data_IF_884515468199
#
_entry.id   IF_884515468199
#
_cell.length_a   1.000
_cell.length_b   1.000
_cell.length_c   1.000
_cell.angle_alpha   90.00
_cell.angle_beta   90.00
_cell.angle_gamma   90.00
#
_symmetry.space_group_name_H-M   'P 1'
#
loop_
_entity.id
_entity.type
_entity.pdbx_description
1 polymer ?
#
# COMPACT_ATOMS: atom_id res chain seq x y z
N UNK A 1 -19.15 -80.31 -24.94
CA UNK A 1 -18.75 -79.68 -26.59
C UNK A 1 -19.39 -78.30 -26.45
N UNK A 2 -18.80 -77.15 -26.16
CA UNK A 2 -18.63 -76.11 -26.09
C UNK A 2 -18.84 -75.16 -27.55
N UNK A 3 -19.87 -74.68 -28.24
CA UNK A 3 -19.34 -73.71 -29.25
C UNK A 3 -20.69 -72.25 -28.97
N UNK A 4 -20.20 -71.36 -29.23
CA UNK A 4 -20.03 -70.06 -29.90
C UNK A 4 -20.65 -69.66 -30.70
N UNK A 5 -21.81 -69.02 -30.74
CA UNK A 5 -22.38 -67.87 -31.95
C UNK A 5 -23.76 -67.04 -31.91
N UNK A 6 -24.19 -66.58 -31.17
CA UNK A 6 -24.51 -65.25 -31.09
C UNK A 6 -24.10 -63.66 -30.99
N UNK A 7 -22.70 -63.70 -30.06
CA UNK A 7 -21.87 -62.50 -30.23
C UNK A 7 -21.69 -61.54 -31.35
N UNK A 8 -22.44 -61.75 -32.66
CA UNK A 8 -22.35 -61.13 -33.63
C UNK A 8 -23.39 -60.15 -34.44
N UNK A 9 -24.29 -59.70 -33.50
CA UNK A 9 -25.04 -58.94 -33.39
C UNK A 9 -24.85 -56.98 -32.71
N UNK A 10 -23.47 -56.66 -33.76
CA UNK A 10 -23.50 -55.21 -33.75
C UNK A 10 -24.08 -54.09 -33.46
N UNK A 11 -23.52 -53.99 -31.94
CA UNK A 11 -23.48 -52.72 -31.78
C UNK A 11 -22.74 -51.53 -32.55
N UNK A 12 -23.93 -51.19 -33.42
CA UNK A 12 -23.98 -49.75 -34.56
C UNK A 12 -25.11 -48.97 -33.66
N UNK A 13 -24.94 -48.63 -32.59
CA UNK A 13 -25.63 -47.46 -32.04
C UNK A 13 -24.97 -45.83 -32.53
N UNK A 14 -25.89 -45.48 -34.06
CA UNK A 14 -25.20 -44.42 -34.84
C UNK A 14 -25.52 -43.48 -33.78
N UNK A 15 -25.22 -42.65 -33.41
CA UNK A 15 -24.27 -41.86 -32.48
C UNK A 15 -25.26 -40.29 -33.13
N UNK A 16 -26.77 -39.90 -33.54
CA UNK A 16 -26.97 -38.88 -33.73
C UNK A 16 -26.90 -37.63 -32.61
N UNK A 17 -25.66 -36.77 -32.61
CA UNK A 17 -25.56 -36.03 -32.03
C UNK A 17 -26.54 -35.17 -32.13
N UNK A 18 -27.10 -34.98 -30.79
CA UNK A 18 -28.87 -33.97 -30.79
C UNK A 18 -27.95 -32.42 -31.70
N UNK A 19 -28.53 -32.25 -32.50
CA UNK A 19 -28.45 -31.02 -32.71
C UNK A 19 -27.85 -29.88 -31.59
N UNK A 20 -28.44 -29.55 -30.31
CA UNK A 20 -28.08 -28.83 -29.43
C UNK A 20 -26.90 -29.25 -28.85
N UNK A 21 -26.14 -30.54 -28.81
CA UNK A 21 -24.98 -30.82 -28.27
C UNK A 21 -24.02 -30.35 -29.17
N UNK A 22 -23.99 -30.42 -30.85
CA UNK A 22 -23.13 -29.95 -31.46
C UNK A 22 -23.03 -27.90 -31.47
N UNK A 23 -24.46 -27.44 -31.26
CA UNK A 23 -24.43 -25.59 -31.19
C UNK A 23 -24.19 -25.69 -29.84
N UNK A 24 -23.85 -26.28 -28.74
CA UNK A 24 -22.81 -25.80 -27.80
C UNK A 24 -22.10 -26.11 -28.14
N UNK A 25 -21.46 -27.24 -28.33
CA UNK A 25 -19.78 -27.33 -28.95
C UNK A 25 -18.71 -26.28 -29.74
N UNK A 26 -19.92 -26.00 -30.60
CA UNK A 26 -19.61 -24.77 -31.67
C UNK A 26 -19.23 -23.13 -31.04
N UNK A 27 -20.30 -23.00 -29.71
CA UNK A 27 -20.74 -21.61 -29.53
C UNK A 27 -19.03 -22.09 -28.23
N UNK A 28 -18.94 -23.03 -27.96
CA UNK A 28 -17.54 -23.01 -26.77
C UNK A 28 -16.31 -22.56 -27.45
N UNK A 29 -16.05 -23.76 -28.75
CA UNK A 29 -15.33 -23.16 -29.59
C UNK A 29 -15.20 -21.83 -29.39
N UNK A 30 -16.07 -20.71 -30.18
CA UNK A 30 -15.94 -19.49 -30.35
C UNK A 30 -15.39 -19.06 -29.32
N UNK A 31 -15.85 -19.72 -27.98
CA UNK A 31 -15.78 -18.52 -27.01
C UNK A 31 -14.11 -18.66 -26.55
N UNK A 32 -13.55 -19.53 -26.83
CA UNK A 32 -12.41 -20.37 -26.42
C UNK A 32 -11.52 -19.36 -27.81
N UNK A 33 -12.10 -18.80 -28.75
CA UNK A 33 -11.61 -18.36 -29.58
C UNK A 33 -11.40 -17.06 -29.12
N UNK A 34 -12.33 -16.38 -28.99
CA UNK A 34 -12.50 -14.77 -28.28
C UNK A 34 -11.54 -14.68 -27.19
N UNK A 35 -11.46 -15.78 -26.29
CA UNK A 35 -10.70 -15.74 -25.19
C UNK A 35 -9.19 -15.40 -25.52
N UNK A 36 -8.74 -16.61 -26.19
CA UNK A 36 -7.19 -16.69 -26.88
C UNK A 36 -7.22 -15.07 -27.68
N UNK A 37 -7.66 -14.74 -28.04
CA UNK A 37 -7.47 -13.41 -28.88
C UNK A 37 -7.72 -12.08 -28.30
N UNK A 38 -8.54 -12.01 -27.22
CA UNK A 38 -8.23 -11.20 -25.84
C UNK A 38 -6.59 -11.07 -24.84
N UNK A 39 -6.63 -12.28 -24.81
CA UNK A 39 -5.05 -12.62 -24.21
C UNK A 39 -3.72 -12.13 -24.58
N UNK A 40 -4.02 -12.45 -26.19
CA UNK A 40 -2.44 -11.84 -27.06
C UNK A 40 -2.57 -10.21 -26.82
N UNK A 41 -4.04 -9.47 -27.46
CA UNK A 41 -4.11 -8.01 -26.85
C UNK A 41 -3.65 -7.53 -25.21
N UNK A 42 -4.26 -8.30 -24.73
CA UNK A 42 -3.80 -7.55 -22.97
C UNK A 42 -2.61 -7.96 -22.72
N UNK A 43 -2.04 -9.24 -22.99
CA UNK A 43 -0.22 -9.20 -23.03
C UNK A 43 0.61 -8.44 -23.92
N UNK A 44 0.25 -8.04 -24.86
CA UNK A 44 0.96 -6.84 -25.87
C UNK A 44 0.30 -5.63 -25.46
N UNK A 45 -0.39 -5.23 -24.33
CA UNK A 45 -0.76 -3.87 -24.04
C UNK A 45 0.02 -3.90 -22.07
N UNK A 46 0.29 -5.28 -21.59
CA UNK A 46 0.69 -5.21 -20.72
C UNK A 46 2.45 -5.61 -21.00
N UNK A 47 2.72 -5.78 -21.83
CA UNK A 47 4.20 -5.68 -22.68
C UNK A 47 5.04 -4.61 -22.82
N UNK A 48 3.86 -3.67 -23.38
CA UNK A 48 3.97 -2.18 -23.72
C UNK A 48 4.43 -1.37 -22.63
N UNK A 49 3.36 -1.61 -21.52
CA UNK A 49 3.21 -1.04 -20.02
C UNK A 49 4.22 -1.78 -19.28
N UNK A 50 4.80 -2.61 -19.51
CA UNK A 50 5.83 -3.42 -18.90
C UNK A 50 7.03 -2.17 -18.79
N UNK A 51 7.30 -1.64 -19.90
CA UNK A 51 8.22 -0.57 -20.31
C UNK A 51 8.16 1.12 -19.18
N UNK A 52 6.85 0.87 -19.08
CA UNK A 52 6.68 1.81 -17.88
C UNK A 52 6.46 2.09 -16.40
N UNK A 53 6.43 0.36 -16.14
CA UNK A 53 6.47 -0.40 -14.67
C UNK A 53 7.49 -0.15 -13.85
N UNK A 54 8.21 0.24 -13.41
CA UNK A 54 9.44 0.66 -12.47
C UNK A 54 10.24 1.98 -13.46
N UNK A 55 9.71 2.92 -14.13
CA UNK A 55 10.54 4.29 -14.83
C UNK A 55 9.08 5.00 -13.90
N UNK A 56 9.63 5.04 -12.11
CA UNK A 56 9.37 6.12 -11.69
C UNK A 56 9.37 7.48 -12.10
N UNK A 57 8.46 7.93 -12.03
CA UNK A 57 7.49 8.96 -12.65
C UNK A 57 9.50 10.02 -12.82
N UNK A 58 10.01 10.12 -13.89
CA UNK A 58 11.10 10.58 -14.22
C UNK A 58 11.07 12.05 -14.59
N UNK A 59 10.86 12.82 -13.50
CA UNK A 59 10.15 13.85 -12.75
C UNK A 59 11.05 14.85 -14.01
N UNK A 60 10.41 15.19 -15.26
CA UNK A 60 10.98 16.22 -16.26
C UNK A 60 10.31 16.90 -15.46
N UNK A 61 10.80 18.23 -15.32
CA UNK A 61 10.67 19.79 -14.89
C UNK A 61 10.42 19.53 -13.94
N UNK A 62 11.00 19.23 -12.73
CA UNK A 62 10.62 19.21 -10.91
C UNK A 62 11.90 20.45 -10.73
N UNK A 63 11.76 21.10 -10.54
CA UNK A 63 12.10 22.52 -9.82
C UNK A 63 11.93 22.41 -8.10
N UNK A 64 12.73 21.82 -7.33
CA UNK A 64 12.75 21.50 -6.18
C UNK A 64 13.29 22.85 -5.57
N UNK A 65 12.81 23.64 -4.47
CA UNK A 65 12.97 24.96 -4.16
C UNK A 65 13.33 24.26 -2.48
N UNK A 66 14.49 24.69 -2.05
CA UNK A 66 14.86 24.48 -0.62
C UNK A 66 15.01 25.68 0.26
N UNK A 67 14.36 26.43 0.96
CA UNK A 67 14.30 27.71 1.55
C UNK A 67 14.60 27.46 3.33
N UNK A 68 16.13 28.21 3.46
CA UNK A 68 16.41 28.15 5.43
C UNK A 68 16.01 29.69 5.62
N UNK A 69 15.40 29.85 6.33
CA UNK A 69 14.57 30.78 7.20
C UNK A 69 15.62 31.04 8.27
N UNK A 70 16.27 32.01 8.30
CA UNK A 70 16.82 32.65 9.46
C UNK A 70 16.45 33.80 9.91
N UNK A 71 15.64 33.32 11.23
CA UNK A 71 15.17 34.53 12.13
C UNK A 71 16.71 34.50 13.70
N UNK A 72 16.50 36.11 13.29
CA UNK A 72 17.49 36.79 14.28
C UNK A 72 16.00 37.38 15.33
N UNK A 73 15.84 37.39 16.61
CA UNK A 73 15.20 38.09 17.50
C UNK A 73 15.80 38.51 18.81
N UNK A 74 16.16 39.41 19.02
CA UNK A 74 16.58 40.30 20.07
C UNK A 74 15.56 40.16 21.32
N UNK A 75 16.47 39.41 22.36
CA UNK A 75 15.72 38.96 23.77
C UNK A 75 14.96 40.55 24.02
N UNK A 76 13.47 40.81 24.48
CA UNK A 76 13.36 41.41 25.37
C UNK A 76 12.99 41.23 26.87
N UNK A 77 13.10 40.16 27.21
CA UNK A 77 12.72 39.74 28.22
C UNK A 77 14.10 39.51 28.97
N UNK A 78 14.59 39.62 30.54
CA UNK A 78 15.59 38.42 31.15
C UNK A 78 15.08 38.16 32.32
N UNK A 79 15.33 36.45 32.66
CA UNK A 79 14.60 36.02 33.96
C UNK A 79 16.00 36.46 34.53
N UNK A 80 15.98 36.48 35.71
CA UNK A 80 16.82 37.13 37.14
C UNK A 80 16.23 35.71 38.10
N UNK A 81 17.08 35.25 38.61
CA UNK A 81 17.01 34.20 39.85
C UNK A 81 17.88 34.77 40.71
N UNK A 82 17.31 34.91 42.40
CA UNK A 82 17.55 35.35 43.47
C UNK A 82 16.93 34.54 44.38
N UNK A 83 18.36 34.29 45.15
CA UNK A 83 17.80 33.30 46.41
C UNK A 83 18.22 34.40 47.60
N UNK A 84 17.57 33.90 48.93
CA UNK A 84 18.19 35.19 50.01
C UNK A 84 18.35 33.93 51.14
N UNK A 85 20.08 33.46 51.72
CA UNK A 85 19.94 32.50 52.43
C UNK A 85 20.22 33.16 53.45
N UNK A 86 19.80 33.11 54.80
CA UNK A 86 19.99 33.32 56.13
C UNK A 86 20.32 32.40 57.57
N UNK A 87 21.15 32.70 58.37
CA UNK A 87 21.58 31.57 59.55
C UNK A 87 21.21 32.20 60.44
N UNK A 88 20.73 31.39 61.68
CA UNK A 88 21.01 31.44 63.21
C UNK A 88 20.73 30.55 64.03
N UNK A 89 20.99 30.91 65.36
CA UNK A 89 21.06 29.57 66.06
C UNK A 89 19.69 29.39 66.33
N UNK A 90 18.73 29.60 65.91
CA UNK A 90 16.98 29.00 66.27
C UNK A 90 16.66 28.72 64.91
N UNK A 91 15.46 28.06 64.60
CA UNK A 91 15.08 27.92 63.48
C UNK A 91 14.32 29.32 63.26
N UNK A 92 13.38 29.40 64.10
CA UNK A 92 12.34 30.94 64.24
C UNK A 92 13.14 32.10 64.06
N UNK A 93 14.51 31.97 64.32
CA UNK A 93 15.32 33.10 64.34
C UNK A 93 15.45 33.25 62.79
N UNK A 94 15.96 31.83 62.14
CA UNK A 94 16.64 32.25 60.80
C UNK A 94 14.89 32.49 59.79
N UNK A 95 13.92 32.01 60.40
CA UNK A 95 12.88 31.98 59.51
C UNK A 95 12.84 33.77 59.32
N UNK A 96 12.54 34.30 60.64
CA UNK A 96 12.35 35.61 60.52
C UNK A 96 13.56 37.01 59.87
N UNK A 97 14.58 36.49 59.67
CA UNK A 97 15.53 37.15 59.22
C UNK A 97 15.51 36.90 57.94
N UNK A 98 15.68 35.69 57.24
CA UNK A 98 15.46 35.55 55.55
C UNK A 98 13.93 36.61 55.00
N UNK A 99 12.85 36.32 56.13
CA UNK A 99 11.65 36.71 55.26
C UNK A 99 11.75 38.71 55.44
N UNK A 100 12.66 39.09 56.41
CA UNK A 100 13.43 40.38 56.66
C UNK A 100 13.83 40.93 55.63
N UNK A 101 14.63 40.03 55.17
CA UNK A 101 15.92 40.44 53.95
C UNK A 101 15.76 39.86 52.48
N UNK A 102 14.17 39.07 52.40
CA UNK A 102 13.44 38.79 51.29
C UNK A 102 12.81 40.59 50.88
N UNK A 103 12.10 40.73 52.03
CA UNK A 103 11.52 41.97 52.06
C UNK A 103 11.73 43.22 51.75
N UNK A 104 13.20 43.46 51.89
CA UNK A 104 13.64 45.05 51.97
C UNK A 104 14.71 44.63 51.23
#
# INVERSE_FOLDING_TARGET
MENINDEAKGNFAFHRKSPLKMLIGALFGILIIIVAVFMVFAAMNEYKKGGYIGQDIVAKNTITISGEGKIFATPDIGVIDLGVVSDAKTVAGAQKDNVEKMNK
#
